data_IF_426949564171
#
_entry.id   IF_426949564171
#
_cell.length_a   1.000
_cell.length_b   1.000
_cell.length_c   1.000
_cell.angle_alpha   90.00
_cell.angle_beta   90.00
_cell.angle_gamma   90.00
#
_symmetry.space_group_name_H-M   'P 1'
#
loop_
_entity.id
_entity.type
_entity.pdbx_description
1 polymer ?
#
# COMPACT_ATOMS: atom_id res chain seq x y z
N UNK A 1 5.72 -0.27 14.53
CA UNK A 1 7.24 0.53 13.73
C UNK A 1 5.94 0.76 12.46
N UNK A 2 6.52 1.41 11.44
CA UNK A 2 6.04 1.96 10.24
C UNK A 2 7.15 2.78 9.75
N UNK A 3 8.17 2.30 8.81
CA UNK A 3 8.83 2.91 8.46
C UNK A 3 8.99 2.90 6.82
N UNK A 4 9.21 4.35 6.40
CA UNK A 4 9.25 5.18 4.94
C UNK A 4 10.53 5.26 4.61
N UNK A 5 11.50 4.64 3.50
CA UNK A 5 12.28 4.38 2.83
C UNK A 5 12.18 4.89 1.02
N UNK A 6 12.65 5.88 1.15
CA UNK A 6 12.78 6.66 -0.89
C UNK A 6 13.97 6.25 -1.24
N UNK A 7 14.43 6.39 -2.30
CA UNK A 7 15.09 5.86 -3.05
C UNK A 7 14.90 6.51 -4.53
N UNK A 8 15.71 7.66 -4.44
CA UNK A 8 15.61 8.58 -6.33
C UNK A 8 16.25 7.76 -6.98
N UNK A 9 15.98 7.75 -8.16
CA UNK A 9 16.33 6.97 -9.22
C UNK A 9 17.89 6.79 -9.64
N UNK A 10 18.56 8.10 -9.48
CA UNK A 10 19.70 8.48 -10.17
C UNK A 10 20.77 8.08 -9.11
N UNK A 11 20.53 7.70 -7.61
CA UNK A 11 21.23 7.44 -6.86
C UNK A 11 21.78 5.70 -6.17
N UNK A 12 20.55 5.16 -7.51
CA UNK A 12 20.63 3.50 -7.75
C UNK A 12 21.98 2.68 -7.44
N UNK A 13 22.70 3.62 -8.44
CA UNK A 13 23.98 3.01 -8.70
C UNK A 13 24.97 2.88 -7.62
N UNK A 14 24.76 4.09 -6.76
CA UNK A 14 25.79 4.37 -5.45
C UNK A 14 25.47 3.51 -4.66
N UNK A 15 23.76 3.34 -4.33
CA UNK A 15 23.33 1.92 -3.57
C UNK A 15 24.09 0.63 -3.71
N UNK A 16 24.15 0.31 -5.15
CA UNK A 16 24.42 -0.72 -5.39
C UNK A 16 26.18 -0.57 -5.39
N UNK A 17 27.08 0.19 -5.23
CA UNK A 17 28.21 0.18 -5.39
C UNK A 17 28.50 -0.30 -4.12
N UNK A 18 27.90 0.52 -3.02
CA UNK A 18 27.67 0.16 -1.27
C UNK A 18 27.52 -1.10 -0.92
N UNK A 19 26.37 -1.90 -1.73
CA UNK A 19 25.79 -2.77 -0.93
C UNK A 19 26.55 -3.79 -1.37
N UNK A 20 27.15 -3.72 -2.65
CA UNK A 20 27.60 -4.93 -3.29
C UNK A 20 26.71 -5.31 -4.66
N UNK A 21 25.80 -4.50 -5.34
CA UNK A 21 24.67 -4.48 -6.33
C UNK A 21 24.16 -5.56 -6.71
N UNK A 22 24.49 -6.18 -8.10
CA UNK A 22 23.54 -7.56 -7.92
C UNK A 22 24.12 -8.74 -7.63
N UNK A 23 25.35 -8.60 -6.85
CA UNK A 23 25.59 -9.70 -6.25
C UNK A 23 24.64 -10.05 -5.03
N UNK A 24 23.96 -8.80 -4.31
CA UNK A 24 22.83 -9.30 -3.33
C UNK A 24 21.51 -9.73 -4.17
N UNK A 25 21.58 -9.86 -5.22
CA UNK A 25 20.18 -10.58 -5.86
C UNK A 25 20.25 -11.91 -5.67
N UNK A 26 19.40 -12.71 -5.72
CA UNK A 26 19.29 -14.24 -5.89
C UNK A 26 19.08 -14.16 -7.14
N UNK A 27 19.11 -15.75 -7.59
CA UNK A 27 19.67 -16.49 -8.99
C UNK A 27 18.11 -16.04 -9.62
N UNK A 28 17.65 -16.24 -9.37
CA UNK A 28 15.92 -15.70 -10.10
C UNK A 28 16.01 -14.23 -9.63
N UNK A 29 16.41 -13.25 -8.93
CA UNK A 29 16.38 -11.98 -9.20
C UNK A 29 17.05 -11.51 -10.24
N UNK A 30 18.20 -12.16 -10.27
CA UNK A 30 19.71 -12.05 -11.38
C UNK A 30 18.72 -12.29 -12.91
N UNK A 31 18.29 -13.44 -13.05
CA UNK A 31 17.14 -13.77 -13.91
C UNK A 31 16.15 -12.81 -14.42
N UNK A 32 15.43 -12.29 -13.56
CA UNK A 32 14.52 -11.80 -13.79
C UNK A 32 15.23 -10.04 -14.13
N UNK A 33 15.80 -9.72 -13.44
CA UNK A 33 16.70 -8.74 -14.12
C UNK A 33 16.99 -8.21 -14.92
N UNK A 34 17.60 -9.57 -15.75
CA UNK A 34 18.12 -9.79 -16.86
C UNK A 34 17.57 -9.89 -17.88
N UNK A 35 15.64 -10.20 -18.00
CA UNK A 35 15.05 -10.28 -18.66
C UNK A 35 14.13 -8.78 -19.25
N UNK A 36 14.27 -7.87 -18.22
CA UNK A 36 14.18 -6.41 -18.24
C UNK A 36 14.49 -5.32 -19.27
N UNK A 37 13.88 -4.91 -20.15
CA UNK A 37 14.05 -4.91 -21.65
C UNK A 37 14.83 -3.17 -21.56
N UNK A 38 14.47 -2.52 -20.71
CA UNK A 38 14.81 -0.86 -20.80
C UNK A 38 15.85 -1.07 -19.50
N UNK A 39 17.01 -0.07 -19.90
CA UNK A 39 17.58 0.43 -18.48
C UNK A 39 17.33 1.09 -17.61
N UNK A 40 16.07 2.00 -17.13
CA UNK A 40 15.42 2.16 -16.36
C UNK A 40 14.85 1.29 -15.74
N UNK A 41 14.50 0.31 -16.09
CA UNK A 41 13.54 -0.95 -15.55
C UNK A 41 14.01 -1.71 -14.82
N UNK A 42 15.26 -1.66 -15.11
CA UNK A 42 16.63 -2.73 -14.60
C UNK A 42 17.16 -2.25 -13.62
N UNK A 43 17.38 -0.80 -13.26
CA UNK A 43 17.68 0.24 -12.22
C UNK A 43 16.72 0.50 -11.40
N UNK A 44 15.38 0.65 -11.20
CA UNK A 44 14.29 0.89 -10.45
C UNK A 44 14.13 -1.10 -9.73
N UNK A 45 14.17 -1.91 -10.56
CA UNK A 45 14.18 -3.28 -10.01
C UNK A 45 15.30 -3.32 -9.04
N UNK A 46 16.85 -3.34 -9.59
CA UNK A 46 17.77 -3.38 -8.52
C UNK A 46 17.50 -2.61 -7.45
N UNK A 47 17.25 -1.27 -7.83
CA UNK A 47 17.20 -0.17 -6.35
C UNK A 47 16.04 -0.82 -5.59
N UNK A 48 14.82 -1.34 -6.09
CA UNK A 48 13.83 -2.01 -4.66
C UNK A 48 14.28 -2.84 -4.68
N UNK A 49 14.99 -3.67 -5.18
CA UNK A 49 15.44 -4.59 -3.83
C UNK A 49 16.45 -4.57 -3.21
N UNK A 50 17.24 -3.85 -3.21
CA UNK A 50 18.37 -2.90 -2.77
C UNK A 50 17.93 -2.34 -1.58
N UNK A 51 16.94 -1.39 -1.74
CA UNK A 51 15.77 -0.56 -0.87
C UNK A 51 15.09 -1.55 0.26
N UNK A 52 14.39 -2.48 0.11
CA UNK A 52 14.23 -3.51 0.59
C UNK A 52 14.85 -4.11 1.56
N UNK A 53 16.02 -4.69 1.67
CA UNK A 53 17.18 -5.36 1.93
C UNK A 53 17.63 -4.04 3.32
N UNK A 54 17.97 -3.09 2.64
CA UNK A 54 18.79 -2.26 3.42
C UNK A 54 17.59 -2.11 4.45
N UNK A 55 16.37 -1.28 3.99
CA UNK A 55 15.06 -1.48 4.90
C UNK A 55 14.85 -2.11 6.37
N UNK A 56 14.88 -3.19 5.57
CA UNK A 56 14.63 -4.83 6.64
C UNK A 56 15.89 -5.54 7.28
N UNK A 57 17.02 -4.60 6.77
CA UNK A 57 18.54 -4.48 7.64
C UNK A 57 18.43 -3.64 9.00
N UNK A 58 18.43 -2.71 8.61
CA UNK A 58 17.79 -1.89 9.61
C UNK A 58 16.84 -1.64 10.66
N UNK A 59 15.99 -2.50 10.23
CA UNK A 59 14.72 -2.93 11.41
C UNK A 59 15.00 -3.82 12.08
N UNK A 60 16.10 -4.99 12.00
CA UNK A 60 16.55 -5.68 12.52
C UNK A 60 18.04 -6.21 13.02
N UNK A 61 18.92 -5.35 12.44
CA UNK A 61 20.15 -5.62 12.20
C UNK A 61 21.32 -6.92 11.53
N UNK A 62 20.03 -7.78 10.85
CA UNK A 62 20.29 -8.68 10.23
C UNK A 62 21.20 -8.32 8.50
N UNK A 63 22.20 -9.07 8.20
CA UNK A 63 23.27 -8.73 7.03
C UNK A 63 21.82 -8.46 5.51
N UNK A 64 22.23 -7.70 4.70
CA UNK A 64 21.21 -7.44 3.62
C UNK A 64 21.18 -8.56 2.34
N UNK A 65 22.59 -9.66 2.38
CA UNK A 65 22.96 -10.92 2.27
C UNK A 65 21.49 -12.16 2.62
N UNK A 66 21.08 -11.63 3.69
CA UNK A 66 20.01 -12.96 4.59
C UNK A 66 18.55 -12.71 3.81
N UNK A 67 18.31 -11.53 3.41
CA UNK A 67 16.98 -11.67 3.24
C UNK A 67 16.62 -12.36 1.82
N UNK A 68 15.72 -13.40 1.81
CA UNK A 68 14.93 -14.50 0.95
C UNK A 68 12.86 -13.84 0.04
N UNK A 69 13.36 -13.67 -1.11
CA UNK A 69 12.14 -12.93 -1.15
C UNK A 69 11.10 -14.01 -2.17
N UNK A 70 10.11 -14.12 -1.49
CA UNK A 70 8.92 -15.26 -2.75
C UNK A 70 8.03 -14.22 -3.41
N UNK A 71 7.36 -14.79 -4.07
CA UNK A 71 6.13 -14.00 -5.15
C UNK A 71 5.11 -14.36 -4.64
N UNK A 72 4.08 -13.69 -4.56
CA UNK A 72 2.42 -13.78 -4.46
C UNK A 72 2.39 -13.92 -5.92
N UNK A 73 0.96 -14.84 -5.63
CA UNK A 73 -0.12 -14.98 -6.79
C UNK A 73 -0.05 -13.89 -7.97
N UNK A 74 -0.33 -12.44 -7.15
CA UNK A 74 -0.33 -11.20 -8.00
C UNK A 74 1.36 -10.81 -8.56
N UNK A 75 2.53 -11.63 -8.13
CA UNK A 75 3.62 -11.49 -8.65
C UNK A 75 4.33 -10.07 -7.38
N UNK A 76 3.95 -9.41 -6.57
CA UNK A 76 5.00 -8.77 -5.20
C UNK A 76 5.49 -9.67 -4.63
N UNK A 77 6.31 -9.02 -4.15
CA UNK A 77 7.54 -9.54 -3.12
C UNK A 77 6.78 -9.46 -1.89
N UNK A 78 6.99 -10.81 -1.26
CA UNK A 78 7.10 -11.39 0.53
C UNK A 78 8.59 -11.83 0.97
N UNK A 79 8.37 -11.71 2.19
CA UNK A 79 9.58 -12.39 3.05
C UNK A 79 9.13 -13.93 2.86
N UNK A 80 10.39 -14.15 2.92
CA UNK A 80 10.07 -15.89 3.02
C UNK A 80 10.33 -16.16 4.62
N UNK A 81 9.78 -17.16 4.87
CA UNK A 81 9.55 -17.42 6.35
C UNK A 81 9.20 -16.27 7.28
N UNK A 82 9.26 -16.52 8.78
CA UNK A 82 8.56 -15.46 9.68
C UNK A 82 9.75 -14.77 10.32
N UNK A 83 9.79 -13.37 10.07
CA UNK A 83 10.73 -12.45 10.76
C UNK A 83 10.50 -11.76 11.47
N UNK A 84 9.53 -12.91 12.76
CA UNK A 84 9.38 -11.68 14.03
C UNK A 84 7.82 -11.02 13.38
N UNK A 85 7.13 -11.02 12.65
CA UNK A 85 6.12 -11.05 11.73
C UNK A 85 6.14 -9.21 10.82
N UNK A 86 7.74 -8.84 10.81
CA UNK A 86 7.88 -8.22 9.47
C UNK A 86 7.36 -8.36 8.04
N UNK A 87 6.73 -6.74 8.00
CA UNK A 87 5.98 -7.01 6.39
C UNK A 87 6.82 -5.96 5.45
N UNK A 88 7.09 -6.26 4.28
CA UNK A 88 6.97 -4.70 3.73
C UNK A 88 6.72 -4.41 2.43
N UNK A 89 6.16 -3.48 2.07
CA UNK A 89 5.83 -3.36 0.75
C UNK A 89 6.49 -2.18 -0.39
N UNK A 90 6.90 -2.46 -1.70
CA UNK A 90 7.88 -1.56 -2.65
C UNK A 90 6.96 -1.26 -4.00
N UNK A 91 7.07 0.14 -3.87
CA UNK A 91 6.41 0.46 -5.39
C UNK A 91 7.48 1.17 -5.79
N UNK A 92 7.66 1.87 -7.52
CA UNK A 92 8.74 2.68 -7.63
C UNK A 92 7.61 3.32 -9.35
N UNK A 93 8.34 4.32 -9.77
CA UNK A 93 7.65 5.16 -10.74
C UNK A 93 9.25 5.88 -11.29
N UNK A 94 8.90 6.62 -12.45
CA UNK A 94 10.10 7.37 -12.97
C UNK A 94 10.72 8.61 -12.11
N UNK A 95 12.01 8.32 -11.76
CA UNK A 95 12.92 9.00 -10.98
C UNK A 95 12.85 8.81 -9.57
N UNK A 96 11.78 7.84 -8.72
CA UNK A 96 11.84 7.37 -7.41
C UNK A 96 11.47 5.92 -6.75
N UNK A 97 11.76 5.28 -6.46
CA UNK A 97 11.53 4.08 -5.07
C UNK A 97 11.44 4.12 -3.92
N UNK A 98 10.33 3.53 -4.06
CA UNK A 98 9.93 3.49 -2.84
C UNK A 98 9.38 2.38 -1.49
N UNK A 99 9.69 2.46 -0.20
CA UNK A 99 9.30 1.27 0.14
C UNK A 99 8.83 1.48 1.57
N UNK A 100 8.14 0.36 2.52
CA UNK A 100 7.77 0.74 3.41
C UNK A 100 7.98 -0.75 4.31
N UNK A 101 7.89 -0.63 5.43
CA UNK A 101 8.35 -1.67 6.49
C UNK A 101 7.29 -1.76 7.74
N UNK A 102 6.99 -2.53 8.12
CA UNK A 102 6.29 -2.70 9.09
C UNK A 102 6.37 -4.09 10.23
N UNK A 103 6.31 -4.15 11.18
CA UNK A 103 6.11 -5.76 12.37
C UNK A 103 4.55 -5.72 12.67
N UNK A 104 4.19 -7.29 12.59
CA UNK A 104 3.17 -7.38 13.35
C UNK A 104 1.65 -6.97 12.27
N UNK A 105 2.15 -6.22 11.15
CA UNK A 105 0.59 -5.38 10.44
C UNK A 105 1.12 -5.34 8.92
N UNK A 106 -0.03 -5.78 7.85
CA UNK A 106 0.15 -5.27 6.56
C UNK A 106 0.43 -3.94 6.44
N UNK A 107 1.11 -3.47 5.52
CA UNK A 107 1.34 -2.49 5.01
C UNK A 107 1.37 -1.94 3.32
N UNK A 108 1.11 -1.54 2.92
CA UNK A 108 0.98 -1.21 1.02
C UNK A 108 1.50 0.32 0.71
N UNK A 109 2.82 1.10 -0.14
CA UNK A 109 3.32 2.05 -0.52
C UNK A 109 2.94 1.71 -2.03
N UNK A 110 2.65 3.20 -2.65
CA UNK A 110 2.88 3.74 -3.87
C UNK A 110 2.97 4.74 -4.53
N UNK A 111 3.80 4.97 -5.28
CA UNK A 111 4.30 6.19 -5.63
C UNK A 111 4.27 6.38 -7.63
N UNK A 112 3.81 7.65 -7.50
CA UNK A 112 3.55 8.29 -8.80
C UNK A 112 4.25 9.12 -9.33
N UNK A 113 4.77 9.67 -10.70
CA UNK A 113 4.80 11.20 -10.65
C UNK A 113 3.33 11.53 -11.23
N UNK A 114 3.73 13.05 -10.57
CA UNK A 114 2.37 13.57 -10.53
C UNK A 114 2.46 15.23 -10.93
N UNK A 115 1.52 15.47 -11.82
CA UNK A 115 0.42 14.47 -12.26
C UNK A 115 0.45 13.85 -13.44
N UNK A 116 -0.14 13.02 -13.01
CA UNK A 116 -0.53 12.12 -14.79
C UNK A 116 -0.13 12.95 -15.57
N UNK A 117 0.58 12.16 -16.96
CA UNK A 117 0.34 12.68 -18.80
C UNK A 117 -1.18 12.19 -18.70
N UNK A 118 -1.81 13.59 -19.87
CA UNK A 118 -3.01 12.93 -20.23
C UNK A 118 -3.51 11.95 -20.46
N UNK A 119 -2.63 11.08 -21.54
CA UNK A 119 -3.06 9.65 -21.94
C UNK A 119 -3.05 8.51 -20.98
N UNK A 120 -2.12 8.65 -19.65
CA UNK A 120 -2.34 8.28 -18.92
C UNK A 120 -3.60 8.31 -17.84
N UNK A 121 -3.76 9.58 -17.72
CA UNK A 121 -4.83 9.82 -16.87
C UNK A 121 -6.41 9.89 -17.74
N UNK A 122 -6.58 9.32 -18.74
CA UNK A 122 -7.58 8.83 -19.63
C UNK A 122 -8.14 7.68 -19.49
N UNK A 123 -6.89 6.57 -19.41
CA UNK A 123 -6.59 4.94 -19.16
C UNK A 123 -7.52 4.83 -17.81
N UNK A 124 -6.58 5.28 -16.81
CA UNK A 124 -7.03 5.03 -15.43
C UNK A 124 -8.09 5.56 -15.23
N UNK A 125 -9.03 6.93 -15.51
CA UNK A 125 -10.25 7.56 -15.36
C UNK A 125 -11.71 6.21 -15.22
N UNK A 126 -11.16 6.12 -16.66
CA UNK A 126 -12.16 4.49 -16.95
C UNK A 126 -12.21 3.20 -16.01
N UNK A 127 -11.34 3.47 -15.03
CA UNK A 127 -11.32 1.90 -14.23
C UNK A 127 -12.40 2.45 -12.83
N UNK A 128 -12.68 3.90 -12.79
CA UNK A 128 -13.18 3.90 -11.46
C UNK A 128 -14.98 4.03 -11.59
N UNK A 129 -15.65 4.19 -10.47
CA UNK A 129 -17.05 3.98 -10.72
C UNK A 129 -17.88 5.79 -10.93
N UNK A 130 -18.84 5.28 -11.55
CA UNK A 130 -19.46 6.68 -11.82
C UNK A 130 -19.40 8.13 -10.40
N UNK A 131 -19.86 7.68 -9.21
CA UNK A 131 -19.62 8.26 -8.15
C UNK A 131 -17.61 9.06 -7.90
N UNK A 132 -16.92 8.20 -7.87
CA UNK A 132 -15.71 8.75 -8.33
C UNK A 132 -15.39 9.61 -9.65
N UNK A 133 -15.95 9.13 -10.40
CA UNK A 133 -15.52 10.14 -12.00
C UNK A 133 -16.20 11.74 -11.60
N UNK A 134 -17.43 11.13 -11.07
CA UNK A 134 -18.13 12.40 -10.61
C UNK A 134 -17.48 13.48 -9.89
N UNK A 135 -16.90 13.18 -9.02
CA UNK A 135 -15.69 13.84 -7.61
C UNK A 135 -14.39 14.42 -8.36
N UNK A 136 -13.56 13.32 -9.58
CA UNK A 136 -12.83 13.96 -10.23
C UNK A 136 -13.08 14.80 -11.08
N UNK A 137 -14.30 14.78 -11.83
CA UNK A 137 -14.49 15.94 -12.61
C UNK A 137 -14.87 17.57 -11.99
N UNK A 138 -15.82 17.55 -10.90
CA UNK A 138 -15.71 18.33 -10.09
C UNK A 138 -14.66 18.88 -9.13
N UNK A 139 -13.44 18.25 -9.40
CA UNK A 139 -11.62 18.85 -8.48
C UNK A 139 -11.55 19.94 -9.50
N UNK A 140 -10.64 21.14 -8.76
CA UNK A 140 -10.02 21.76 -9.39
C UNK A 140 -8.79 21.76 -10.33
N UNK A 141 -8.15 20.81 -10.03
CA UNK A 141 -7.05 20.24 -10.84
C UNK A 141 -7.63 18.92 -10.90
N UNK A 142 -8.30 18.45 -12.14
CA UNK A 142 -8.57 16.83 -12.08
C UNK A 142 -7.51 15.78 -12.48
N UNK A 143 -6.58 16.29 -13.28
CA UNK A 143 -5.01 15.15 -13.39
C UNK A 143 -4.23 15.47 -11.94
N UNK A 144 -4.75 15.80 -11.02
CA UNK A 144 -3.81 15.93 -9.92
C UNK A 144 -4.95 14.84 -8.84
N UNK A 145 -5.81 15.24 -8.80
CA UNK A 145 -7.04 14.79 -8.24
C UNK A 145 -6.87 13.20 -8.47
N UNK A 146 -6.84 12.82 -9.60
CA UNK A 146 -7.00 11.69 -10.30
C UNK A 146 -5.60 10.61 -9.59
N UNK A 147 -4.54 11.63 -9.79
CA UNK A 147 -3.39 11.00 -9.12
C UNK A 147 -3.22 10.80 -7.65
N UNK A 148 -3.72 11.64 -6.91
CA UNK A 148 -4.13 11.56 -5.77
C UNK A 148 -4.98 9.79 -5.51
N UNK A 149 -6.41 9.72 -6.08
CA UNK A 149 -6.98 8.91 -6.25
C UNK A 149 -6.79 7.94 -6.07
N UNK A 150 -5.56 7.73 -7.42
CA UNK A 150 -4.66 5.94 -8.23
C UNK A 150 -3.71 6.38 -6.75
N UNK A 151 -2.94 6.98 -6.30
CA UNK A 151 -2.18 6.06 -6.14
C UNK A 151 -2.53 6.13 -4.10
N UNK A 152 -3.82 6.60 -3.72
CA UNK A 152 -4.24 6.01 -2.49
C UNK A 152 -4.85 4.70 -2.71
N UNK A 153 -5.50 4.48 -3.66
CA UNK A 153 -5.82 3.23 -4.26
C UNK A 153 -5.05 2.11 -4.08
N UNK A 154 -3.61 1.83 -5.38
CA UNK A 154 -2.57 1.45 -5.39
C UNK A 154 -1.98 0.69 -3.81
N UNK A 155 -1.80 2.04 -3.22
CA UNK A 155 -1.55 1.89 -1.68
C UNK A 155 -2.11 1.08 -0.87
N UNK A 156 -3.24 1.16 -0.66
CA UNK A 156 -4.75 0.27 0.06
C UNK A 156 -4.56 -1.36 -0.67
N UNK A 157 -4.70 -1.47 -2.06
CA UNK A 157 -4.56 -2.88 -2.45
C UNK A 157 -3.37 -3.61 -2.26
N UNK A 158 -2.81 -2.92 -2.29
CA UNK A 158 -0.58 -3.24 -2.28
C UNK A 158 -0.90 -4.12 -0.64
N UNK A 159 -1.86 -2.76 0.06
CA UNK A 159 -1.30 -3.72 1.72
C UNK A 159 -2.75 -4.62 1.75
N UNK A 160 -3.69 -4.36 1.28
CA UNK A 160 -4.45 -5.96 1.30
C UNK A 160 -4.00 -7.05 0.31
N UNK A 161 -2.78 -6.87 -0.16
CA UNK A 161 -2.43 -8.19 -0.92
C UNK A 161 -2.83 -8.32 -2.36
N UNK A 162 -4.16 -8.13 -2.69
CA UNK A 162 -4.97 -8.40 -3.42
C UNK A 162 -4.64 -8.11 -5.30
N UNK A 163 -3.96 -6.83 -5.09
CA UNK A 163 -3.73 -5.98 -6.21
C UNK A 163 -5.17 -5.11 -7.14
N UNK A 164 -4.80 -4.96 -8.03
CA UNK A 164 -5.74 -4.78 -8.85
C UNK A 164 -6.59 -5.45 -9.50
N UNK A 165 -6.99 -6.62 -9.65
CA UNK A 165 -7.90 -7.87 -9.56
C UNK A 165 -9.05 -7.75 -8.19
N UNK A 166 -8.65 -7.12 -7.29
CA UNK A 166 -9.43 -6.55 -6.60
C UNK A 166 -10.60 -5.46 -6.88
N UNK A 167 -10.05 -4.78 -7.94
CA UNK A 167 -11.09 -3.64 -8.39
C UNK A 167 -10.85 -2.28 -7.74
N UNK A 168 -11.26 -1.79 -7.85
CA UNK A 168 -11.29 -0.07 -7.64
C UNK A 168 -12.11 0.48 -7.21
N UNK A 169 -13.03 0.41 -7.54
CA UNK A 169 -14.68 0.42 -7.90
C UNK A 169 -15.46 0.36 -6.02
N UNK A 170 -15.92 1.01 -5.58
CA UNK A 170 -16.36 1.30 -4.60
C UNK A 170 -15.69 1.72 -3.34
N UNK A 171 -14.34 2.14 -3.75
CA UNK A 171 -13.40 2.77 -2.30
C UNK A 171 -13.42 3.62 -2.07
N UNK A 172 -13.34 4.60 -0.99
CA UNK A 172 -13.60 5.74 -0.86
C UNK A 172 -12.52 5.95 0.41
N UNK A 173 -12.01 7.36 0.15
CA UNK A 173 -10.68 7.90 1.07
C UNK A 173 -11.58 9.21 1.46
N UNK A 174 -11.91 9.26 2.74
CA UNK A 174 -12.26 10.37 3.89
C UNK A 174 -11.21 11.29 4.50
N UNK A 175 -10.49 12.68 4.08
CA UNK A 175 -9.87 13.30 4.74
C UNK A 175 -9.95 12.97 6.38
N UNK A 176 -8.93 12.71 7.26
CA UNK A 176 -9.29 12.97 9.14
C UNK A 176 -7.94 13.52 9.73
N UNK A 177 -7.25 14.24 8.37
CA UNK A 177 -5.92 15.47 9.17
C UNK A 177 -5.20 15.80 7.51
N UNK A 178 -4.32 16.74 8.02
CA UNK A 178 -3.45 16.40 7.09
C UNK A 178 -2.77 15.57 6.28
N UNK A 179 -2.97 15.43 4.66
CA UNK A 179 -2.42 13.99 4.10
C UNK A 179 -3.00 12.97 4.81
N UNK A 180 -3.87 12.67 5.57
CA UNK A 180 -4.43 11.35 6.28
C UNK A 180 -5.76 11.30 5.62
N UNK A 181 -6.10 9.81 5.13
CA UNK A 181 -7.47 9.26 4.58
C UNK A 181 -7.94 8.36 5.20
N UNK A 182 -9.04 8.35 5.99
CA UNK A 182 -9.89 6.67 6.36
C UNK A 182 -10.09 6.33 5.36
N UNK A 183 -9.43 5.13 5.22
CA UNK A 183 -10.20 4.08 3.49
C UNK A 183 -11.77 3.46 3.89
N UNK A 184 -12.71 4.09 3.25
CA UNK A 184 -13.51 2.82 3.25
C UNK A 184 -13.76 1.81 2.32
N UNK A 185 -13.87 0.46 2.59
CA UNK A 185 -13.90 -0.48 1.60
C UNK A 185 -15.26 -1.56 1.86
N UNK A 186 -16.34 -1.04 0.96
CA UNK A 186 -17.34 -1.78 1.09
C UNK A 186 -17.62 -3.20 1.16
N UNK A 187 -16.53 -4.19 0.71
CA UNK A 187 -16.83 -5.16 0.59
C UNK A 187 -16.15 -5.55 1.74
N UNK A 188 -15.52 -4.44 2.96
CA UNK A 188 -15.18 -5.28 3.83
C UNK A 188 -15.34 -3.97 4.96
N UNK A 189 -16.62 -4.40 6.08
CA UNK A 189 -17.56 -3.25 6.61
C UNK A 189 -16.71 -4.02 8.25
N UNK A 190 -15.83 -5.24 8.31
CA UNK A 190 -16.04 -4.93 9.43
C UNK A 190 -15.30 -3.90 9.98
N UNK A 191 -15.33 -3.56 11.73
CA UNK A 191 -14.85 -2.49 12.45
C UNK A 191 -13.00 -2.21 12.65
N UNK A 192 -12.75 -3.51 12.84
CA UNK A 192 -10.89 -4.58 12.99
C UNK A 192 -10.47 -3.96 11.90
N UNK A 193 -11.14 -4.03 10.45
CA UNK A 193 -10.63 -3.77 9.00
C UNK A 193 -10.63 -2.11 8.76
N UNK A 194 -10.25 -1.38 9.74
CA UNK A 194 -10.25 -0.10 9.14
C UNK A 194 -8.77 0.42 9.18
N UNK A 195 -8.84 0.87 7.56
CA UNK A 195 -7.21 1.46 7.26
C UNK A 195 -6.87 3.08 7.50
N UNK A 196 -5.96 3.62 7.61
CA UNK A 196 -5.27 4.87 6.88
C UNK A 196 -4.49 4.74 5.57
N UNK A 197 -4.68 5.82 5.12
CA UNK A 197 -3.92 6.04 3.85
C UNK A 197 -2.99 7.31 4.09
N UNK A 198 -1.67 7.73 4.15
CA UNK A 198 -1.02 8.45 4.37
C UNK A 198 -0.53 8.82 2.97
N UNK A 199 -1.51 10.23 2.27
CA UNK A 199 -0.43 10.87 1.24
C UNK A 199 0.95 11.92 1.79
N UNK A 200 1.69 11.83 0.92
CA UNK A 200 3.45 12.51 0.83
C UNK A 200 3.95 13.32 -0.42
N UNK A 201 4.19 13.95 0.10
CA UNK A 201 4.88 14.81 -1.12
C UNK A 201 6.61 14.23 -1.12
N UNK A 202 7.35 13.61 -1.62
CA UNK A 202 9.06 12.94 -1.53
C UNK A 202 9.32 14.35 -2.37
N UNK A 203 8.35 14.43 -3.60
CA UNK A 203 9.51 16.06 -4.42
C UNK A 203 8.57 16.64 -5.10
N UNK A 204 8.96 17.31 -5.82
CA UNK A 204 7.98 18.43 -6.81
C UNK A 204 7.40 17.91 -7.68
N UNK A 205 7.52 16.27 -7.76
CA UNK A 205 7.11 15.73 -9.30
C UNK A 205 6.59 14.36 -9.06
N UNK A 206 6.53 13.75 -7.31
CA UNK A 206 6.09 12.85 -7.18
C UNK A 206 4.85 12.96 -6.44
N UNK A 207 4.06 11.80 -6.35
CA UNK A 207 3.43 11.40 -5.09
C UNK A 207 3.03 10.11 -4.40
N UNK A 208 3.16 10.11 -2.97
CA UNK A 208 3.55 8.92 -2.52
C UNK A 208 2.14 8.36 -1.70
N UNK A 209 2.00 7.31 -1.58
CA UNK A 209 0.84 7.06 -0.56
C UNK A 209 1.50 5.76 0.16
N UNK A 210 0.81 5.68 1.58
CA UNK A 210 1.45 4.71 2.58
C UNK A 210 0.11 4.09 2.90
N UNK A 211 -0.50 3.28 2.95
CA UNK A 211 -1.63 2.61 3.62
C UNK A 211 -1.23 1.64 4.53
N UNK A 212 -1.84 1.61 5.95
CA UNK A 212 -1.55 0.81 7.45
C UNK A 212 -2.95 0.65 7.64
N UNK A 213 -3.43 -0.54 8.38
CA UNK A 213 -4.09 -0.84 9.53
C UNK A 213 -4.22 0.21 10.14
N UNK A 214 -5.54 0.96 10.63
CA UNK A 214 -5.80 2.09 11.51
C UNK A 214 -5.16 1.90 12.90
N UNK A 215 -4.59 0.85 13.31
CA UNK A 215 -4.20 0.91 14.42
C UNK A 215 -2.78 1.29 14.04
N UNK A 216 -2.12 1.05 13.36
CA UNK A 216 -0.84 1.07 13.16
C UNK A 216 -0.51 2.39 13.19
N UNK A 217 0.95 2.40 13.73
CA UNK A 217 1.50 3.53 13.76
C UNK A 217 1.66 4.87 12.33
N UNK A 218 1.83 5.56 12.51
CA UNK A 218 1.61 6.94 11.52
C UNK A 218 3.13 6.47 10.91
N UNK A 219 3.28 6.19 9.76
CA UNK A 219 4.37 5.91 8.75
C UNK A 219 5.17 7.38 9.20
N UNK A 220 6.74 7.07 9.48
CA UNK A 220 7.93 7.64 9.60
C UNK A 220 9.01 7.71 8.40
N UNK A 221 9.25 8.86 7.96
CA UNK A 221 10.42 8.97 7.20
C UNK A 221 11.39 8.29 8.21
N UNK A 222 12.46 7.73 7.43
CA UNK A 222 13.20 7.00 7.93
C UNK A 222 14.86 7.61 7.87
N UNK A 223 14.99 8.43 9.60
CA UNK A 223 16.09 9.65 9.90
C UNK A 223 17.49 8.98 9.31
N UNK A 224 17.97 8.15 8.94
CA UNK A 224 18.75 8.29 8.21
C UNK A 224 19.32 7.40 6.75
N UNK A 225 18.24 8.38 5.74
CA UNK A 225 18.16 8.11 4.45
C UNK A 225 19.43 9.43 3.89
N UNK A 226 19.96 9.30 3.56
CA UNK A 226 20.84 10.52 3.29
C UNK A 226 21.12 11.47 2.32
N UNK A 227 19.47 10.78 1.59
CA UNK A 227 19.37 10.57 0.15
C UNK A 227 18.10 11.39 -0.01
N UNK A 228 17.82 12.24 0.31
CA UNK A 228 16.37 13.16 0.60
C UNK A 228 16.11 13.85 1.68
N UNK A 229 15.30 15.26 1.14
CA UNK A 229 14.99 16.13 2.15
C UNK A 229 13.64 15.63 2.97
N UNK A 230 13.36 15.71 3.54
CA UNK A 230 12.03 14.85 4.96
C UNK A 230 11.05 15.36 3.87
N UNK A 231 9.98 14.22 3.31
CA UNK A 231 8.64 14.41 2.60
C UNK A 231 7.94 14.80 3.68
N UNK A 232 7.36 15.51 3.26
CA UNK A 232 6.36 17.03 3.76
C UNK A 232 5.13 16.23 3.57
N UNK A 233 4.34 16.31 4.97
CA UNK A 233 2.95 15.82 4.99
C UNK A 233 2.39 17.23 3.77
N UNK A 234 1.57 17.38 3.08
CA UNK A 234 0.69 18.29 2.59
C UNK A 234 0.02 18.96 3.46
N UNK A 235 0.40 20.64 3.31
CA UNK A 235 -0.57 21.24 3.86
C UNK A 235 -2.45 20.81 3.88
N UNK A 236 -2.84 20.75 4.87
CA UNK A 236 -4.97 21.08 3.85
C UNK A 236 -4.74 21.99 3.01
N UNK A 237 -5.98 22.13 2.19
CA UNK A 237 -6.12 22.77 1.32
C UNK A 237 -5.95 24.77 1.72
N UNK A 238 -5.77 25.01 0.96
CA UNK A 238 -5.72 27.04 1.47
C UNK A 238 -7.07 27.09 2.28
N UNK A 239 -7.06 27.58 3.34
CA UNK A 239 -8.36 28.54 4.25
C UNK A 239 -8.31 30.19 3.83
N UNK A 240 -9.31 30.47 3.05
CA UNK A 240 -9.49 31.47 2.64
C UNK A 240 -10.97 32.02 1.59
N UNK A 241 -10.51 30.56 0.30
CA UNK A 241 -11.67 30.23 0.18
C UNK A 241 -12.72 29.72 1.04
N UNK A 242 -14.31 30.18 0.89
CA UNK A 242 -14.87 29.34 1.66
C UNK A 242 -14.27 27.87 0.59
N UNK A 243 -14.74 26.42 1.48
CA UNK A 243 -14.52 25.63 0.08
C UNK A 243 -15.35 25.44 -0.60
N UNK A 244 -15.07 25.71 -1.99
CA UNK A 244 -16.97 25.54 -2.77
C UNK A 244 -16.79 24.10 -2.66
N UNK A 245 -18.06 24.27 -1.14
CA UNK A 245 -18.40 22.92 -0.70
C UNK A 245 -18.02 21.57 -0.98
N UNK A 246 -16.62 21.69 -0.50
CA UNK A 246 -15.02 20.34 -1.07
C UNK A 246 -16.50 19.24 -1.04
N UNK A 247 -16.09 18.70 -2.48
CA UNK A 247 -17.51 17.50 -2.13
C UNK A 247 -16.86 16.64 -0.81
N UNK A 248 -17.11 16.07 -0.12
CA UNK A 248 -17.10 15.04 0.45
C UNK A 248 -17.40 13.89 -0.04
N UNK A 249 -16.11 13.52 -0.18
CA UNK A 249 -15.48 12.91 -1.45
C UNK A 249 -16.56 11.69 -1.65
N UNK A 250 -16.60 10.92 -0.53
CA UNK A 250 -18.40 10.37 -0.35
C UNK A 250 -19.04 11.02 0.85
N UNK A 251 -20.60 11.50 1.34
CA UNK A 251 -20.93 11.29 2.73
C UNK A 251 -21.25 9.62 2.84
N UNK A 252 -21.08 8.75 4.30
CA UNK A 252 -21.77 7.67 4.61
C UNK A 252 -23.03 7.97 4.08
N UNK A 253 -23.03 6.15 3.68
CA UNK A 253 -24.60 5.75 3.22
C UNK A 253 -25.44 6.58 4.48
N UNK A 254 -26.64 7.43 3.72
CA UNK A 254 -27.55 7.46 5.05
C UNK A 254 -27.77 6.24 5.75
N UNK A 255 -27.92 5.63 6.92
CA UNK A 255 -27.75 4.66 7.72
C UNK A 255 -29.73 4.55 7.40
N UNK A 256 -29.27 3.05 6.35
CA UNK A 256 -30.50 2.33 6.04
C UNK A 256 -30.79 1.56 7.06
N UNK A 257 -32.76 2.15 7.34
CA UNK A 257 -32.83 1.66 8.72
C UNK A 257 -32.99 -0.17 8.49
N UNK A 258 -32.57 -0.64 9.65
CA UNK A 258 -32.56 -1.92 9.65
C UNK A 258 -33.72 -2.18 9.70
N UNK A 259 -34.02 -2.61 8.77
CA UNK A 259 -35.39 -3.72 8.48
C UNK A 259 -34.71 -5.27 9.32
N UNK A 260 -35.57 -5.86 9.98
CA UNK A 260 -34.81 -6.92 10.48
C UNK A 260 -34.14 -8.17 9.60
N UNK A 261 -32.98 -8.34 9.94
CA UNK A 261 -32.24 -9.29 8.87
C UNK A 261 -32.78 -10.70 9.24
N UNK A 262 -33.38 -11.46 8.60
CA UNK A 262 -33.88 -12.82 8.62
C UNK A 262 -32.21 -13.66 8.44
N UNK A 263 -32.49 -14.66 9.56
CA UNK A 263 -31.16 -15.26 9.12
C UNK A 263 -30.62 -16.49 7.34
N UNK A 264 -29.90 -16.59 7.56
CA UNK A 264 -29.36 -17.22 6.55
C UNK A 264 -28.56 -18.69 7.09
N UNK A 265 -29.36 -19.76 6.50
CA UNK A 265 -29.35 -21.27 7.17
C UNK A 265 -28.32 -21.75 7.48
N UNK A 266 -27.15 -20.95 7.80
CA UNK A 266 -25.62 -21.81 8.03
C UNK A 266 -25.24 -21.56 9.48
N UNK A 267 -26.02 -20.37 10.18
CA UNK A 267 -25.71 -20.31 11.90
C UNK A 267 -26.56 -21.73 12.35
N UNK A 268 -25.76 -22.48 12.73
CA UNK A 268 -26.26 -23.25 13.47
C UNK A 268 -24.80 -23.92 14.14
N UNK A 269 -24.74 -24.21 15.83
CA UNK A 269 -23.67 -24.25 16.60
C UNK A 269 -23.31 -25.98 16.51
N UNK A 270 -22.16 -26.18 15.88
CA UNK A 270 -22.39 -28.11 16.14
C UNK A 270 -22.22 -28.14 17.66
N UNK A 271 -23.48 -29.72 18.29
CA UNK A 271 -22.96 -30.09 19.14
C UNK A 271 -21.93 -31.03 19.35
N UNK A 272 -21.38 -30.99 20.45
CA UNK A 272 -20.49 -31.97 20.43
C UNK A 272 -20.79 -33.42 21.36
N UNK A 273 -20.45 -34.51 20.22
CA UNK A 273 -21.43 -35.84 20.33
C UNK A 273 -21.31 -36.08 21.75
N UNK A 274 -21.79 -37.53 22.34
CA UNK A 274 -21.75 -38.42 23.17
C UNK A 274 -20.64 -38.93 23.18
N UNK A 275 -19.84 -39.67 24.39
CA UNK A 275 -18.62 -40.22 24.44
C UNK A 275 -19.13 -41.40 24.59
N UNK A 276 -17.70 -42.00 24.32
CA UNK A 276 -17.77 -43.72 24.23
C UNK A 276 -18.06 -44.47 25.26
N UNK A 277 -19.54 -44.97 25.76
CA UNK A 277 -19.55 -45.88 27.20
C UNK A 277 -18.76 -46.77 26.76
N UNK A 278 -18.44 -46.97 28.64
CA UNK A 278 -17.89 -47.90 29.12
C UNK A 278 -18.72 -49.28 29.44
N UNK A 279 -18.28 -50.42 28.59
CA UNK A 279 -18.92 -52.03 29.09
C UNK A 279 -18.43 -52.12 30.35
N UNK A 280 -18.75 -52.80 30.98
CA UNK A 280 -18.04 -53.32 32.12
C UNK A 280 -17.41 -55.20 31.48
N UNK A 281 -16.90 -55.90 31.75
CA UNK A 281 -16.43 -57.04 31.42
C UNK A 281 -17.81 -58.00 31.77
N UNK A 282 -17.49 -59.97 31.26
CA UNK A 282 -18.77 -60.18 32.30
C UNK A 282 -17.87 -60.93 33.37
N UNK A 283 -18.43 -61.34 34.43
CA UNK A 283 -18.38 -62.59 35.32
C UNK A 283 -19.47 -62.40 36.35
#
# INVERSE_FOLDING_TARGET
MTELWTLPEDQVSELARRMGGLGLLSAEERARHGRLRTPGARRRFLGGRLLCRRALSAATGLPPDTWRFVRTRYGRPELEGDHGGLRFNVSHTDGLIACVVTRGRACGVDVERAPFAPGTARLLRDRFDAAQRAALDAAPDRPAALTELWVLTEAYLKGLGTGLAYGVRGLRFTPCGPGRFTVYDGRRPAPGSRWHAHLLRPGPAHLLAVAVPATAPTPAPHPNDPLHPTPHRLPPHPAGSAPPAAPRLFPPPAARATGPIRPHPYDAPSHPGPGPGHRPPPR
#
